data_IF_498995971582
#
_entry.id   IF_498995971582
#
_cell.length_a   1.000
_cell.length_b   1.000
_cell.length_c   1.000
_cell.angle_alpha   90.00
_cell.angle_beta   90.00
_cell.angle_gamma   90.00
#
_symmetry.space_group_name_H-M   'P 1'
#
loop_
_entity.id
_entity.type
_entity.pdbx_description
1 polymer ?
#
# COMPACT_ATOMS: atom_id res chain seq x y z
N UNK A 1 -3.84 25.40 1.57
CA UNK A 1 -4.48 24.43 1.12
C UNK A 1 -5.95 23.74 2.56
N UNK A 2 -6.74 23.91 2.34
CA UNK A 2 -7.72 23.54 3.46
C UNK A 2 -8.37 21.90 2.77
N UNK A 3 -8.07 21.16 4.42
CA UNK A 3 -8.39 19.36 4.02
C UNK A 3 -9.42 19.39 4.66
N UNK A 4 -10.51 18.52 4.39
CA UNK A 4 -11.49 18.27 5.59
C UNK A 4 -11.23 16.57 5.04
N UNK A 5 -11.23 15.54 6.07
CA UNK A 5 -11.17 14.08 5.98
C UNK A 5 -12.69 13.68 7.18
N UNK A 6 -13.21 13.12 6.18
CA UNK A 6 -14.63 12.62 6.90
C UNK A 6 -14.12 11.42 7.59
N UNK A 7 -14.48 10.83 8.56
CA UNK A 7 -14.02 9.42 9.24
C UNK A 7 -12.66 9.66 10.01
N UNK A 8 -12.68 9.48 11.22
CA UNK A 8 -11.37 9.35 12.18
C UNK A 8 -10.77 8.09 12.49
N UNK A 9 -11.25 7.11 12.22
CA UNK A 9 -10.61 6.10 12.33
C UNK A 9 -9.26 5.54 11.74
N UNK A 10 -8.33 4.45 11.84
CA UNK A 10 -7.62 4.24 11.57
C UNK A 10 -6.52 5.06 10.31
N UNK A 11 -7.51 5.50 9.03
CA UNK A 11 -6.72 5.46 8.34
C UNK A 11 -6.91 7.41 8.30
N UNK A 12 -8.03 7.85 8.48
CA UNK A 12 -8.59 9.29 9.25
C UNK A 12 -7.17 9.65 9.91
N UNK A 13 -7.15 9.16 11.03
CA UNK A 13 -6.13 9.29 12.21
C UNK A 13 -4.66 9.42 11.46
N UNK A 14 -4.53 8.18 11.00
CA UNK A 14 -3.06 8.50 9.87
C UNK A 14 -2.60 9.77 8.81
N UNK A 15 -3.74 9.83 8.41
CA UNK A 15 -3.57 11.40 7.36
C UNK A 15 -3.87 12.56 8.35
N UNK A 16 -4.44 12.60 9.21
CA UNK A 16 -4.44 13.88 10.16
C UNK A 16 -2.93 13.95 10.90
N UNK A 17 -2.42 12.94 11.38
CA UNK A 17 -1.26 13.03 11.60
C UNK A 17 -0.17 13.73 10.84
N UNK A 18 -0.08 12.76 9.46
CA UNK A 18 0.77 13.55 8.76
C UNK A 18 0.58 14.84 7.87
N UNK A 19 -0.70 15.22 7.29
CA UNK A 19 -1.17 16.55 7.16
C UNK A 19 -0.97 17.25 8.00
N UNK A 20 -1.43 17.02 9.36
CA UNK A 20 -0.74 18.47 10.35
C UNK A 20 0.54 18.62 10.49
N UNK A 21 1.40 17.28 10.38
CA UNK A 21 2.94 17.94 10.13
C UNK A 21 3.46 18.87 9.06
N UNK A 22 2.68 18.40 8.26
CA UNK A 22 2.95 19.20 6.86
C UNK A 22 2.67 20.57 6.94
N UNK A 23 1.72 20.83 7.98
CA UNK A 23 1.58 22.25 8.32
C UNK A 23 0.62 22.81 7.73
N UNK A 24 -0.82 21.26 6.80
CA UNK A 24 -2.46 21.77 6.08
C UNK A 24 -2.92 22.32 7.00
N UNK A 25 -4.05 22.86 7.08
CA UNK A 25 -5.21 23.59 7.71
C UNK A 25 -6.24 22.58 7.63
N UNK A 26 -6.62 21.45 8.41
CA UNK A 26 -7.45 20.16 8.34
C UNK A 26 -8.55 20.30 9.25
N UNK A 27 -9.63 20.27 8.72
CA UNK A 27 -10.86 20.04 9.12
C UNK A 27 -11.22 18.18 9.76
N UNK A 28 -11.71 17.89 10.63
CA UNK A 28 -12.18 16.45 10.81
C UNK A 28 -14.26 15.99 10.91
N UNK A 29 -14.53 15.55 10.27
CA UNK A 29 -15.58 14.89 10.52
C UNK A 29 -15.63 13.28 10.86
N UNK A 30 -16.40 13.06 12.54
CA UNK A 30 -16.45 11.59 12.53
C UNK A 30 -18.24 12.27 13.44
N UNK A 31 -18.64 10.66 13.43
CA UNK A 31 -20.03 10.15 14.12
C UNK A 31 -19.36 10.30 15.84
N UNK A 32 -18.44 9.49 16.03
CA UNK A 32 -17.60 9.04 17.46
C UNK A 32 -16.77 10.49 18.35
N UNK A 33 -17.59 11.18 18.94
CA UNK A 33 -17.13 11.83 19.49
C UNK A 33 -15.74 12.08 20.56
N UNK A 34 -15.62 10.74 21.03
CA UNK A 34 -14.60 10.42 21.90
C UNK A 34 -13.27 10.38 21.16
N UNK A 35 -13.07 10.08 19.72
CA UNK A 35 -12.14 10.19 18.38
C UNK A 35 -11.79 11.28 18.71
N UNK A 36 -12.97 11.82 18.30
CA UNK A 36 -12.69 13.37 17.69
C UNK A 36 -11.99 14.43 18.95
N UNK A 37 -12.20 13.76 20.17
CA UNK A 37 -11.72 15.07 21.19
C UNK A 37 -10.54 14.13 21.56
N UNK A 38 -9.74 13.00 21.27
CA UNK A 38 -8.79 12.14 21.37
C UNK A 38 -7.64 12.87 20.47
N UNK A 39 -8.51 13.45 19.11
CA UNK A 39 -7.67 13.61 17.81
C UNK A 39 -7.34 15.28 18.60
N UNK A 40 -8.11 15.91 18.97
CA UNK A 40 -7.96 17.36 19.26
C UNK A 40 -6.66 17.59 20.31
N UNK A 41 -6.98 16.73 20.95
CA UNK A 41 -5.60 16.84 22.47
C UNK A 41 -4.52 16.50 21.90
N UNK A 42 -4.46 16.00 20.21
CA UNK A 42 -2.69 15.58 19.86
C UNK A 42 -2.44 16.32 19.07
N UNK A 43 -3.40 17.08 18.46
CA UNK A 43 -3.01 17.65 16.97
C UNK A 43 -3.61 18.81 16.90
N UNK A 44 -3.30 20.14 16.46
CA UNK A 44 -4.13 21.01 16.36
C UNK A 44 -5.09 21.20 14.81
N UNK A 45 -6.18 20.84 14.82
CA UNK A 45 -6.87 20.81 14.37
C UNK A 45 -8.35 20.67 14.52
N UNK A 46 -9.36 21.61 13.58
CA UNK A 46 -10.68 21.39 13.90
C UNK A 46 -11.56 20.37 13.30
N UNK A 47 -12.53 19.97 14.64
CA UNK A 47 -13.73 18.99 14.25
C UNK A 47 -14.77 19.61 14.70
N UNK A 48 -15.78 18.25 13.54
CA UNK A 48 -17.07 18.64 13.77
C UNK A 48 -17.68 17.32 14.34
N UNK A 49 -18.88 16.95 14.82
CA UNK A 49 -19.14 15.91 14.83
C UNK A 49 -20.63 15.68 14.44
N UNK A 50 -20.87 14.80 13.52
CA UNK A 50 -21.75 13.92 12.94
C UNK A 50 -21.88 13.21 11.72
N UNK A 51 -22.78 13.17 11.00
CA UNK A 51 -22.75 12.19 9.98
C UNK A 51 -22.12 13.34 8.67
N UNK A 52 -20.75 12.89 8.28
CA UNK A 52 -20.08 13.29 6.78
C UNK A 52 -21.13 13.08 5.81
N UNK A 53 -21.91 12.55 5.53
CA UNK A 53 -23.11 12.59 4.16
C UNK A 53 -23.83 13.54 4.01
N UNK A 54 -23.88 14.14 5.34
CA UNK A 54 -25.36 15.16 5.66
C UNK A 54 -25.14 16.30 5.31
N UNK A 55 -25.66 17.70 4.03
CA UNK A 55 -24.91 18.52 3.77
C UNK A 55 -25.03 19.92 5.39
N UNK A 56 -26.26 19.71 6.09
CA UNK A 56 -25.80 20.34 7.02
C UNK A 56 -24.21 20.29 7.78
N UNK A 57 -24.14 18.90 8.14
CA UNK A 57 -22.77 18.69 8.68
C UNK A 57 -21.21 19.01 7.83
N UNK A 58 -21.42 18.81 6.81
CA UNK A 58 -20.71 19.68 5.89
C UNK A 58 -20.67 21.09 6.02
N UNK A 59 -21.68 21.65 5.63
CA UNK A 59 -21.99 22.99 5.73
C UNK A 59 -20.93 23.45 7.10
N UNK A 60 -21.46 22.56 8.16
CA UNK A 60 -20.44 23.79 9.18
C UNK A 60 -19.06 23.30 8.97
N UNK A 61 -18.86 22.24 8.77
CA UNK A 61 -17.83 22.04 8.75
C UNK A 61 -16.93 22.66 7.41
N UNK A 62 -17.18 23.74 6.50
CA UNK A 62 -16.83 24.83 5.94
C UNK A 62 -16.59 24.20 4.54
N UNK A 63 -17.67 22.99 4.18
CA UNK A 63 -16.96 22.48 2.36
C UNK A 63 -16.70 23.68 1.51
N UNK A 64 -17.46 24.97 1.61
CA UNK A 64 -17.46 25.82 0.92
C UNK A 64 -16.71 26.24 0.13
N UNK A 65 -15.75 26.28 1.25
CA UNK A 65 -13.72 26.98 1.20
C UNK A 65 -12.90 25.90 1.32
N UNK A 66 -13.18 24.23 1.14
CA UNK A 66 -12.85 23.24 0.98
C UNK A 66 -11.88 23.24 0.17
N UNK A 67 -10.59 22.69 -0.26
CA UNK A 67 -10.14 22.75 -1.21
C UNK A 67 -10.05 20.71 -1.61
N UNK A 68 -10.16 20.26 -0.72
CA UNK A 68 -9.87 18.36 -0.99
C UNK A 68 -10.66 18.20 0.46
N UNK A 69 -11.59 17.00 0.01
CA UNK A 69 -12.68 16.25 0.61
C UNK A 69 -11.20 14.65 0.52
N UNK A 70 -11.16 13.88 1.70
CA UNK A 70 -10.71 12.66 1.74
C UNK A 70 -12.28 11.77 2.52
N UNK A 71 -12.59 10.88 2.02
CA UNK A 71 -13.47 10.31 2.86
C UNK A 71 -13.31 9.05 3.01
N UNK A 72 -13.10 8.70 4.94
CA UNK A 72 -12.28 7.29 4.81
C UNK A 72 -12.85 6.58 5.98
N UNK A 73 -14.16 6.82 6.05
CA UNK A 73 -15.31 6.23 6.47
C UNK A 73 -15.28 4.42 6.77
N UNK A 74 -15.89 4.20 7.87
CA UNK A 74 -16.11 2.32 7.70
C UNK A 74 -16.77 2.07 6.49
N UNK A 75 -17.61 2.94 6.18
CA UNK A 75 -18.85 2.19 4.90
C UNK A 75 -18.32 3.05 3.29
N UNK A 76 -18.11 2.03 2.64
CA UNK A 76 -17.91 2.61 1.32
C UNK A 76 -19.07 3.44 0.49
N UNK A 77 -20.17 2.87 0.91
CA UNK A 77 -21.27 3.55 0.22
C UNK A 77 -21.71 5.16 0.83
N UNK A 78 -21.50 5.35 2.50
CA UNK A 78 -21.03 6.46 2.94
C UNK A 78 -20.02 7.37 2.39
N UNK A 79 -18.64 7.08 2.13
CA UNK A 79 -17.69 7.80 1.50
C UNK A 79 -18.16 8.05 0.15
N UNK A 80 -18.59 7.37 -0.78
CA UNK A 80 -19.64 7.72 -2.01
C UNK A 80 -20.81 9.08 -1.93
N UNK A 81 -21.53 8.76 -0.91
CA UNK A 81 -22.74 9.57 -0.57
C UNK A 81 -21.85 10.85 -0.63
N UNK A 82 -20.45 11.09 0.82
CA UNK A 82 -20.42 12.28 0.81
C UNK A 82 -19.10 13.14 0.12
N UNK A 83 -18.85 12.46 -0.76
CA UNK A 83 -18.06 12.89 -1.83
C UNK A 83 -19.15 13.25 -2.50
N UNK A 84 -20.53 12.82 -3.22
CA UNK A 84 -21.73 13.19 -3.94
C UNK A 84 -21.81 14.42 -3.51
N UNK A 85 -22.48 14.39 -1.70
CA UNK A 85 -22.98 15.75 -1.34
C UNK A 85 -22.32 16.88 -1.52
N UNK A 86 -21.01 16.68 -1.10
CA UNK A 86 -19.77 17.80 -0.85
C UNK A 86 -19.84 18.19 -2.05
N UNK A 87 -19.59 17.39 -3.05
CA UNK A 87 -19.35 18.21 -4.65
C UNK A 87 -20.80 19.21 -5.07
N UNK A 88 -21.68 18.29 -4.89
CA UNK A 88 -23.25 18.93 -5.12
C UNK A 88 -22.99 20.27 -4.69
N UNK A 89 -22.46 21.01 -3.12
CA UNK A 89 -22.30 21.88 -2.58
C UNK A 89 -21.22 22.68 -3.00
N UNK A 90 -19.90 22.12 -3.62
CA UNK A 90 -18.92 22.78 -3.50
C UNK A 90 -18.52 22.42 -5.13
N UNK A 91 -18.81 23.00 -5.99
CA UNK A 91 -18.55 22.11 -7.35
C UNK A 91 -16.92 22.19 -7.61
N UNK A 92 -16.19 23.04 -6.91
CA UNK A 92 -14.21 23.11 -7.88
C UNK A 92 -13.69 21.94 -6.39
N UNK A 93 -14.27 21.70 -5.50
CA UNK A 93 -13.93 20.38 -4.99
C UNK A 93 -13.22 19.35 -5.29
N UNK A 94 -11.99 19.21 -5.08
CA UNK A 94 -11.45 18.06 -5.24
C UNK A 94 -11.79 16.97 -4.21
N UNK A 95 -12.29 15.87 -4.28
CA UNK A 95 -12.55 14.30 -3.59
C UNK A 95 -11.92 13.00 -3.91
N UNK A 96 -11.92 12.65 -2.62
CA UNK A 96 -11.30 11.37 -2.45
C UNK A 96 -11.95 10.31 -1.57
N UNK A 97 -12.23 9.37 -2.25
CA UNK A 97 -13.22 8.29 -1.18
C UNK A 97 -11.99 7.05 -1.28
N UNK A 98 -11.91 6.51 -0.07
CA UNK A 98 -12.08 5.03 0.46
C UNK A 98 -12.60 4.41 -0.33
N UNK A 99 -12.29 2.96 -1.03
CA UNK A 99 -13.74 2.09 -1.70
C UNK A 99 -12.86 1.03 -1.66
N UNK A 100 -12.78 0.09 -0.50
CA UNK A 100 -12.49 -1.19 -0.16
C UNK A 100 -13.17 -2.26 -0.45
N UNK A 101 -14.67 -2.45 -0.69
CA UNK A 101 -15.48 -3.50 -1.58
C UNK A 101 -14.59 -3.89 -2.99
N UNK A 102 -14.67 -5.43 -2.88
CA UNK A 102 -14.07 -5.46 -4.31
C UNK A 102 -15.08 -5.69 -5.09
N UNK A 103 -16.49 -5.79 -4.95
CA UNK A 103 -17.61 -5.58 -5.85
C UNK A 103 -18.01 -4.33 -6.57
N UNK A 104 -17.16 -3.15 -5.49
CA UNK A 104 -17.33 -2.10 -6.09
C UNK A 104 -16.16 -1.33 -7.23
N UNK A 105 -14.86 -1.97 -6.69
CA UNK A 105 -13.53 -1.69 -7.37
C UNK A 105 -13.45 -1.24 -8.55
N UNK A 106 -14.66 -2.29 -9.80
CA UNK A 106 -14.45 -2.21 -11.13
C UNK A 106 -15.17 -1.00 -11.59
N UNK A 107 -17.01 -1.10 -11.05
CA UNK A 107 -17.54 -0.38 -11.01
C UNK A 107 -17.32 1.26 -10.91
N UNK A 108 -16.36 1.40 -10.02
CA UNK A 108 -16.12 3.10 -9.43
C UNK A 108 -15.20 3.70 -10.64
N UNK A 109 -14.39 3.04 -11.41
CA UNK A 109 -13.66 3.82 -12.33
C UNK A 109 -14.96 3.94 -13.41
N UNK A 110 -15.86 3.44 -14.03
CA UNK A 110 -16.63 3.60 -14.59
C UNK A 110 -17.96 4.76 -14.21
N UNK A 111 -18.32 5.06 -12.65
CA UNK A 111 -18.86 5.46 -12.44
C UNK A 111 -18.39 6.84 -11.93
N UNK A 112 -17.04 7.32 -11.66
CA UNK A 112 -16.41 8.10 -10.83
C UNK A 112 -16.57 9.69 -11.37
N UNK A 113 -17.42 10.17 -12.36
CA UNK A 113 -17.92 11.40 -12.70
C UNK A 113 -19.23 11.28 -11.62
N UNK A 114 -20.22 10.14 -11.97
CA UNK A 114 -21.17 10.44 -11.17
C UNK A 114 -20.70 10.28 -9.83
N UNK A 115 -20.61 9.66 -9.13
CA UNK A 115 -20.06 9.92 -8.03
C UNK A 115 -18.85 11.26 -7.45
N UNK A 116 -18.81 12.17 -8.43
CA UNK A 116 -17.76 13.17 -8.24
C UNK A 116 -16.85 13.19 -7.77
N UNK A 117 -16.26 11.74 -7.64
CA UNK A 117 -14.73 11.66 -7.60
C UNK A 117 -13.50 11.27 -7.74
N UNK A 118 -12.32 12.66 -7.61
CA UNK A 118 -11.24 12.96 -8.36
C UNK A 118 -10.22 11.73 -8.24
N UNK A 119 -9.98 10.63 -7.13
CA UNK A 119 -9.56 9.59 -7.12
C UNK A 119 -10.52 8.39 -5.97
N UNK A 120 -10.59 7.68 -6.43
CA UNK A 120 -10.89 6.25 -5.47
C UNK A 120 -9.75 5.69 -4.92
N UNK A 121 -9.57 5.40 -3.59
CA UNK A 121 -8.53 4.61 -2.93
C UNK A 121 -8.85 3.45 -2.39
N UNK A 122 -8.01 2.46 -2.46
CA UNK A 122 -8.23 1.02 -1.67
C UNK A 122 -6.86 0.39 -0.70
N UNK A 123 -7.05 1.15 0.39
CA UNK A 123 -5.88 1.11 0.84
C UNK A 123 -5.04 -0.94 1.66
N UNK A 124 -6.42 -1.67 1.55
CA UNK A 124 -5.69 -2.93 1.64
C UNK A 124 -5.77 -3.40 0.13
N UNK A 125 -6.04 -3.20 -0.90
CA UNK A 125 -5.15 -3.67 -2.12
C UNK A 125 -4.19 -2.69 -2.43
N UNK A 126 -3.43 -1.79 -2.29
CA UNK A 126 -2.66 -1.39 -2.37
C UNK A 126 -1.22 -2.09 -1.53
N UNK A 127 -1.58 -2.83 0.17
CA UNK A 127 -1.34 -3.06 0.90
C UNK A 127 -1.00 -5.13 0.81
N UNK A 128 -2.08 -5.47 -0.36
CA UNK A 128 -2.17 -6.96 -1.04
C UNK A 128 -0.21 -6.44 -1.83
N UNK A 129 -0.85 -6.05 -2.79
CA UNK A 129 0.01 -5.48 -3.67
C UNK A 129 1.10 -5.50 -3.23
N UNK A 130 1.96 -4.62 -2.45
CA UNK A 130 3.02 -4.19 -1.44
C UNK A 130 3.73 -5.58 -1.39
N UNK A 131 3.03 -6.53 -0.34
CA UNK A 131 2.82 -7.67 0.11
C UNK A 131 3.62 -8.70 -0.79
N UNK A 132 2.42 -8.89 -2.12
CA UNK A 132 3.10 -9.45 -2.90
C UNK A 132 3.94 -9.83 -4.14
N UNK A 133 4.59 -8.58 -3.91
CA UNK A 133 5.62 -7.73 -4.98
C UNK A 133 6.93 -7.93 -3.51
N UNK A 134 6.75 -8.07 -2.43
CA UNK A 134 8.16 -8.65 -1.81
C UNK A 134 7.97 -9.94 -1.43
N UNK A 135 7.23 -10.91 -1.47
CA UNK A 135 6.96 -12.28 -1.93
C UNK A 135 7.64 -12.65 -3.16
N UNK A 136 7.43 -11.91 -3.90
CA UNK A 136 7.74 -12.29 -5.59
C UNK A 136 9.42 -11.64 -5.63
N UNK A 137 10.01 -11.11 -4.68
CA UNK A 137 11.03 -10.33 -5.02
C UNK A 137 11.72 -9.69 -3.74
N UNK A 138 12.43 -10.75 -2.55
CA UNK A 138 12.51 -11.18 -1.23
C UNK A 138 13.89 -10.12 -1.19
N UNK A 139 14.50 -10.18 -2.52
CA UNK A 139 15.92 -9.77 -2.29
C UNK A 139 15.82 -7.79 -2.11
N UNK A 140 14.97 -7.20 -3.11
CA UNK A 140 14.51 -6.21 -2.74
C UNK A 140 14.67 -5.32 -1.49
N UNK A 141 15.04 -4.05 -1.21
CA UNK A 141 14.79 -3.27 -0.22
C UNK A 141 13.35 -2.35 -0.38
N UNK A 142 13.57 -1.81 -1.93
CA UNK A 142 12.76 -1.30 -2.22
C UNK A 142 12.48 -1.58 -3.87
N UNK A 143 11.32 -1.36 -4.68
CA UNK A 143 10.92 -1.24 -5.94
C UNK A 143 9.71 -0.20 -6.38
N UNK A 144 10.27 0.93 -7.18
CA UNK A 144 9.18 1.85 -7.72
C UNK A 144 9.26 1.43 -9.43
N UNK A 145 8.22 1.70 -9.88
CA UNK A 145 8.07 1.13 -11.15
C UNK A 145 7.46 2.66 -11.77
N UNK A 146 8.60 3.19 -13.15
CA UNK A 146 7.90 4.09 -13.93
C UNK A 146 7.66 3.94 -15.36
N UNK A 147 7.16 5.16 -16.26
CA UNK A 147 6.79 4.77 -17.28
C UNK A 147 5.49 3.34 -17.71
N UNK A 148 4.66 3.71 -17.12
CA UNK A 148 3.61 2.45 -16.78
C UNK A 148 4.52 0.79 -16.55
N UNK A 149 5.21 0.64 -16.01
CA UNK A 149 5.89 -0.41 -16.05
C UNK A 149 7.49 -0.91 -16.71
N UNK A 150 7.50 -0.01 -17.71
CA UNK A 150 9.13 -0.40 -18.60
C UNK A 150 9.97 0.08 -17.77
N UNK A 151 10.17 1.04 -17.01
CA UNK A 151 11.55 1.23 -16.35
C UNK A 151 10.77 1.08 -14.42
N UNK A 152 12.22 -0.18 -14.05
CA UNK A 152 12.39 -0.57 -13.00
C UNK A 152 13.35 0.36 -12.10
N UNK A 153 13.37 0.95 -10.85
CA UNK A 153 14.21 1.38 -9.82
C UNK A 153 14.14 0.23 -8.83
N UNK A 154 15.12 -0.18 -8.14
CA UNK A 154 15.43 -1.28 -7.25
C UNK A 154 16.18 -0.67 -6.08
N UNK A 155 15.98 -1.10 -4.94
CA UNK A 155 16.88 -0.52 -4.20
C UNK A 155 17.65 -1.87 -3.19
N UNK A 156 18.83 -2.27 -3.42
CA UNK A 156 19.76 -3.02 -2.84
C UNK A 156 20.46 -2.70 -1.69
N UNK A 157 20.84 -3.40 -0.64
CA UNK A 157 21.83 -3.41 0.05
C UNK A 157 23.52 -4.17 -0.35
N UNK A 158 24.04 -3.50 0.13
CA UNK A 158 25.45 -3.69 -0.36
C UNK A 158 25.84 -4.72 1.39
N UNK A 159 25.71 -6.00 1.20
CA UNK A 159 25.71 -7.01 2.11
C UNK A 159 27.84 -7.21 2.72
N UNK A 160 27.94 -7.75 3.55
CA UNK A 160 29.59 -8.06 3.87
C UNK A 160 29.59 -9.43 3.04
N UNK A 161 30.56 -9.04 2.57
CA UNK A 161 31.14 -10.44 1.47
C UNK A 161 30.39 -10.43 0.16
N UNK A 162 29.68 -9.46 -0.31
CA UNK A 162 28.59 -9.37 -1.56
C UNK A 162 29.82 -9.04 -2.37
N UNK A 163 29.70 -9.26 -3.81
CA UNK A 163 30.56 -9.43 -5.10
C UNK A 163 30.76 -7.68 -5.90
N UNK A 164 29.92 -7.55 -5.04
CA UNK A 164 29.87 -5.80 -4.96
C UNK A 164 30.23 -4.81 -4.10
N UNK A 165 30.76 -5.32 -3.19
CA UNK A 165 31.81 -4.89 -2.25
C UNK A 165 33.25 -4.81 -2.91
N UNK A 166 33.40 -3.00 -2.22
CA UNK A 166 35.19 -3.02 -2.88
C UNK A 166 34.70 -3.25 -4.48
N UNK A 167 34.25 -3.10 -5.06
CA UNK A 167 33.96 -2.93 -6.71
C UNK A 167 33.86 -1.47 -7.53
N UNK A 168 34.70 -1.21 -8.37
CA UNK A 168 33.82 0.44 -9.09
C UNK A 168 32.97 0.18 -9.64
N UNK A 169 32.19 0.54 -10.01
CA UNK A 169 31.14 1.00 -11.05
C UNK A 169 31.07 0.57 -12.23
N UNK A 170 32.28 1.23 -13.37
CA UNK A 170 32.54 0.60 -14.15
C UNK A 170 32.87 -1.12 -14.89
N UNK A 171 33.20 -1.97 -13.40
CA UNK A 171 33.44 -2.81 -13.29
C UNK A 171 32.08 -3.49 -13.22
N UNK A 172 31.05 -3.40 -12.74
CA UNK A 172 29.46 -3.68 -12.38
C UNK A 172 29.48 -4.71 -13.21
N UNK A 173 29.27 -4.75 -14.48
CA UNK A 173 28.66 -5.37 -16.12
C UNK A 173 29.55 -6.69 -15.89
N UNK A 174 30.52 -6.62 -15.36
CA UNK A 174 31.39 -7.76 -15.49
C UNK A 174 31.09 -9.23 -14.22
N UNK A 175 30.29 -8.49 -13.42
CA UNK A 175 29.78 -9.20 -11.78
C UNK A 175 27.96 -9.04 -12.62
N UNK A 176 27.88 -8.62 -12.65
CA UNK A 176 26.16 -8.93 -12.73
C UNK A 176 25.72 -9.31 -13.97
N UNK A 177 26.88 -9.19 -15.46
CA UNK A 177 26.58 -9.86 -16.92
C UNK A 177 24.73 -9.51 -17.09
N UNK A 178 24.56 -8.39 -16.62
CA UNK A 178 23.45 -7.59 -17.32
C UNK A 178 23.54 -6.21 -17.36
N UNK A 179 22.89 -5.40 -18.48
CA UNK A 179 22.77 -3.92 -18.56
C UNK A 179 22.07 -3.45 -17.14
N UNK A 180 22.64 -2.59 -16.17
CA UNK A 180 22.03 -2.36 -15.16
C UNK A 180 22.76 -0.98 -15.13
N UNK A 181 22.15 0.05 -14.42
CA UNK A 181 22.97 1.90 -13.76
C UNK A 181 22.20 1.54 -12.51
N UNK A 182 23.19 2.31 -11.76
CA UNK A 182 23.61 2.40 -10.53
C UNK A 182 22.94 3.89 -10.56
N UNK A 183 21.81 4.57 -10.18
CA UNK A 183 21.51 5.95 -10.54
C UNK A 183 21.73 6.86 -9.04
N UNK A 184 21.93 6.09 -7.93
CA UNK A 184 22.16 6.87 -6.72
C UNK A 184 22.87 5.78 -5.63
N UNK A 185 23.86 6.15 -4.90
CA UNK A 185 24.22 5.28 -4.10
C UNK A 185 23.95 6.35 -2.27
N UNK A 186 22.93 5.54 -1.27
CA UNK A 186 23.08 6.27 -0.27
C UNK A 186 23.86 5.68 0.97
N UNK A 187 25.12 6.44 1.53
CA UNK A 187 26.25 6.00 2.54
C UNK A 187 26.14 6.83 3.30
N UNK A 188 25.61 6.55 4.66
CA UNK A 188 25.86 7.05 5.88
C UNK A 188 24.25 8.07 6.06
N UNK A 189 23.40 7.90 5.70
CA UNK A 189 22.49 8.75 4.70
C UNK A 189 22.89 10.00 4.05
N UNK A 190 23.51 10.22 3.37
CA UNK A 190 23.89 11.17 2.15
C UNK A 190 23.57 10.25 0.64
N UNK A 191 23.28 10.80 -0.07
CA UNK A 191 22.80 11.00 -1.27
C UNK A 191 23.78 11.23 -2.64
N UNK A 192 24.82 10.13 -2.67
CA UNK A 192 25.76 10.44 -3.92
C UNK A 192 25.18 9.95 -5.00
N UNK A 193 25.30 10.94 -5.92
CA UNK A 193 25.44 10.47 -8.03
C UNK A 193 26.70 9.64 -8.02
N UNK A 194 27.09 8.36 -8.10
CA UNK A 194 28.09 7.54 -8.41
C UNK A 194 28.80 7.97 -9.61
N UNK A 195 30.16 8.07 -10.20
CA UNK A 195 31.04 8.18 -11.34
C UNK A 195 30.88 6.37 -11.59
N UNK A 196 31.90 6.17 -12.66
CA UNK A 196 32.11 5.04 -13.01
C UNK A 196 33.54 4.53 -12.25
N UNK A 197 34.05 5.52 -11.56
CA UNK A 197 35.10 5.50 -10.98
C UNK A 197 34.39 5.16 -9.41
N UNK A 198 33.72 5.14 -8.67
CA UNK A 198 32.92 5.32 -7.78
C UNK A 198 33.01 3.55 -7.16
N UNK A 199 33.46 3.34 -6.11
CA UNK A 199 33.70 2.09 -4.67
C UNK A 199 32.40 2.17 -4.20
N UNK A 200 31.81 0.96 -4.26
CA UNK A 200 30.67 0.05 -3.37
C UNK A 200 31.54 -0.13 -2.38
N UNK A 201 30.86 0.44 -0.81
CA UNK A 201 31.14 -0.50 0.31
C UNK A 201 30.10 -1.31 0.82
N UNK A 202 30.09 -2.26 1.81
CA UNK A 202 29.38 -2.66 2.97
C UNK A 202 28.38 -1.42 3.36
N UNK A 203 27.45 -1.77 3.70
CA UNK A 203 26.24 -1.04 3.92
C UNK A 203 25.75 0.01 2.81
N UNK A 204 26.26 0.12 2.02
CA UNK A 204 25.76 0.99 1.19
C UNK A 204 24.56 0.62 0.62
N UNK A 205 23.39 1.90 0.63
CA UNK A 205 22.15 1.36 -0.23
C UNK A 205 22.40 1.89 -1.70
N UNK A 206 22.04 1.27 -2.55
CA UNK A 206 22.35 1.50 -4.21
C UNK A 206 20.65 1.43 -4.82
N UNK A 207 20.43 2.41 -5.61
CA UNK A 207 19.13 2.01 -6.45
C UNK A 207 19.44 2.39 -7.65
N UNK A 208 19.44 0.60 -8.10
CA UNK A 208 19.70 0.22 -9.42
C UNK A 208 18.42 0.06 -10.55
N UNK A 209 19.12 0.67 -11.83
CA UNK A 209 17.83 0.58 -13.01
C UNK A 209 17.99 -0.11 -13.71
N UNK A 210 17.49 -0.80 -14.22
CA UNK A 210 17.10 -1.69 -15.35
C UNK A 210 16.02 -1.79 -16.18
N UNK A 211 15.56 -3.02 -16.64
CA UNK A 211 14.59 -3.74 -17.97
C UNK A 211 14.30 -5.07 -16.74
N UNK A 212 13.37 -4.91 -16.78
CA UNK A 212 12.05 -6.04 -15.94
C UNK A 212 12.95 -7.27 -15.60
N UNK A 213 13.15 -7.68 -17.21
CA UNK A 213 13.91 -9.14 -17.22
C UNK A 213 15.40 -9.21 -16.49
N UNK A 214 15.90 -7.93 -16.65
CA UNK A 214 17.58 -8.18 -15.72
C UNK A 214 17.37 -8.02 -14.80
N UNK A 215 16.56 -7.56 -13.83
CA UNK A 215 16.38 -7.15 -12.83
C UNK A 215 16.34 -8.75 -11.84
N UNK A 216 15.89 -9.55 -12.31
CA UNK A 216 15.85 -11.21 -12.14
C UNK A 216 17.47 -11.94 -12.23
N UNK A 217 17.92 -11.65 -13.40
CA UNK A 217 19.60 -12.06 -13.77
C UNK A 217 20.04 -11.05 -12.55
N UNK A 218 20.51 -9.67 -12.31
CA UNK A 218 20.76 -9.23 -11.45
C UNK A 218 21.01 -9.83 -9.73
N UNK A 219 19.79 -10.46 -9.54
CA UNK A 219 19.73 -10.96 -8.36
C UNK A 219 20.56 -12.00 -7.62
N UNK A 220 20.52 -13.22 -9.26
CA UNK A 220 20.95 -14.13 -9.55
C UNK A 220 22.31 -14.18 -9.35
N UNK A 221 22.92 -13.48 -10.39
CA UNK A 221 24.27 -13.31 -10.81
C UNK A 221 25.05 -12.64 -9.36
N UNK A 222 24.40 -11.75 -8.18
CA UNK A 222 24.88 -11.16 -7.08
C UNK A 222 25.04 -12.80 -6.37
N UNK A 223 24.35 -13.61 -6.59
CA UNK A 223 24.58 -14.65 -5.51
C UNK A 223 23.16 -13.83 -4.20
N UNK A 224 22.47 -13.36 -4.63
CA UNK A 224 21.29 -12.95 -3.78
C UNK A 224 20.39 -13.83 -4.34
N UNK A 225 20.51 -15.21 -3.26
CA UNK A 225 19.56 -16.10 -4.11
C UNK A 225 18.16 -16.19 -3.42
N UNK A 226 17.57 -15.49 -3.75
CA UNK A 226 16.07 -15.52 -2.96
C UNK A 226 15.37 -16.69 -3.61
N UNK A 227 15.22 -17.73 -2.62
CA UNK A 227 14.45 -19.07 -2.54
C UNK A 227 12.81 -18.27 -3.16
N UNK A 228 12.92 -18.82 -4.15
CA UNK A 228 11.39 -18.25 -5.00
C UNK A 228 10.21 -19.24 -3.69
N UNK A 229 9.56 -17.96 -3.43
CA UNK A 229 8.28 -18.42 -2.29
C UNK A 229 7.44 -19.41 -3.28
N UNK A 230 7.15 -20.45 -2.79
CA UNK A 230 6.48 -21.36 -3.54
C UNK A 230 4.83 -21.59 -2.78
N UNK A 231 4.79 -21.49 -1.44
CA UNK A 231 3.53 -21.85 -0.99
C UNK A 231 3.47 -20.32 -0.09
N UNK A 232 1.86 -20.07 0.62
CA UNK A 232 2.33 -19.00 1.67
C UNK A 232 0.39 -19.20 2.23
N UNK A 233 0.73 -19.24 3.36
CA UNK A 233 -0.24 -19.42 4.33
C UNK A 233 -0.76 -18.03 4.81
N UNK A 234 -1.64 -17.78 4.87
CA UNK A 234 -2.45 -16.30 5.22
C UNK A 234 -3.02 -16.47 6.60
N UNK A 235 -3.14 -15.91 7.73
CA UNK A 235 -4.10 -15.94 8.43
C UNK A 235 -4.89 -14.37 8.39
N UNK A 236 -6.15 -15.40 8.53
CA UNK A 236 -7.45 -14.23 8.39
C UNK A 236 -7.76 -14.03 7.56
N UNK A 237 -9.32 -14.10 7.04
CA UNK A 237 -9.80 -13.70 5.85
C UNK A 237 -10.25 -12.30 5.56
N UNK A 238 -9.52 -11.49 6.19
CA UNK A 238 -9.61 -9.90 5.62
C UNK A 238 -9.53 -9.60 4.46
N UNK A 239 -9.73 -8.54 4.35
CA UNK A 239 -10.03 -7.96 3.08
C UNK A 239 -8.43 -8.03 2.32
N UNK A 240 -7.41 -7.41 3.16
CA UNK A 240 -6.11 -7.97 2.64
C UNK A 240 -5.33 -9.08 1.85
N UNK A 241 -6.04 -10.14 3.08
CA UNK A 241 -5.65 -11.48 2.64
C UNK A 241 -6.16 -12.06 1.37
N UNK A 242 -7.89 -11.31 1.21
CA UNK A 242 -8.52 -11.41 0.33
C UNK A 242 -7.62 -10.97 -1.38
N UNK A 243 -7.37 -9.65 -1.40
CA UNK A 243 -6.90 -9.23 -2.24
C UNK A 243 -5.59 -9.59 -2.96
N UNK A 244 -4.79 -10.39 -1.85
CA UNK A 244 -2.97 -10.94 -1.83
C UNK A 244 -3.99 -12.38 -2.29
N UNK A 245 -4.04 -12.99 -1.89
CA UNK A 245 -4.84 -14.44 -2.59
C UNK A 245 -5.23 -14.14 -3.62
N UNK A 246 -6.10 -13.16 -4.06
CA UNK A 246 -6.66 -12.94 -5.16
C UNK A 246 -5.22 -12.79 -6.64
N UNK A 247 -4.32 -11.80 -6.17
CA UNK A 247 -2.88 -11.50 -6.93
C UNK A 247 -1.69 -12.90 -6.62
N UNK A 248 -1.56 -13.64 -5.63
CA UNK A 248 -0.64 -14.73 -5.66
C UNK A 248 -0.79 -15.78 -6.29
N UNK A 249 -2.34 -16.11 -6.95
CA UNK A 249 -2.59 -17.22 -7.50
C UNK A 249 -2.96 -17.27 -9.35
N UNK A 250 -2.47 -15.98 -9.33
CA UNK A 250 -1.71 -15.10 -10.88
C UNK A 250 -0.31 -16.08 -11.22
N UNK A 251 0.24 -15.81 -9.53
CA UNK A 251 1.81 -16.03 -9.80
C UNK A 251 1.97 -17.44 -9.93
N UNK A 252 1.43 -18.45 -9.88
CA UNK A 252 1.10 -19.45 -9.59
C UNK A 252 1.74 -20.19 -8.44
N UNK A 253 1.94 -19.13 -7.44
CA UNK A 253 1.91 -20.03 -5.59
C UNK A 253 0.74 -20.37 -5.60
N UNK A 254 1.04 -21.02 -4.21
CA UNK A 254 0.01 -22.20 -3.69
C UNK A 254 -0.32 -21.26 -2.51
N UNK A 255 -1.60 -20.88 -2.16
CA UNK A 255 -2.07 -20.09 -1.30
C UNK A 255 -3.16 -20.70 0.04
N UNK A 256 -3.03 -21.09 0.42
CA UNK A 256 -3.39 -21.28 2.27
C UNK A 256 -4.33 -20.50 2.99
N UNK A 257 -5.32 -20.55 3.42
CA UNK A 257 -6.24 -19.05 4.11
C UNK A 257 -6.97 -19.59 5.33
N UNK A 258 -6.45 -19.65 6.35
CA UNK A 258 -6.95 -19.88 8.12
C UNK A 258 -8.00 -18.67 8.40
N UNK A 259 -9.50 -19.09 8.39
CA UNK A 259 -10.08 -18.19 8.83
C UNK A 259 -11.13 -18.73 9.96
N UNK A 260 -10.91 -17.96 11.26
CA UNK A 260 -12.02 -18.75 12.31
C UNK A 260 -13.72 -18.25 11.93
N UNK A 261 -13.74 -17.68 11.24
CA UNK A 261 -15.63 -16.85 10.92
C UNK A 261 -15.85 -18.34 9.61
N UNK A 262 -16.78 -19.04 9.73
CA UNK A 262 -17.27 -20.29 9.07
C UNK A 262 -18.07 -19.59 8.31
N UNK A 263 -18.35 -18.70 8.37
CA UNK A 263 -20.02 -17.54 7.19
C UNK A 263 -18.44 -17.03 5.99
N UNK A 264 -17.56 -16.55 6.60
CA UNK A 264 -16.66 -16.06 6.24
C UNK A 264 -15.42 -16.84 5.17
N UNK A 265 -15.60 -18.19 5.72
CA UNK A 265 -14.79 -19.04 5.19
C UNK A 265 -15.88 -19.88 4.08
N UNK A 266 -17.10 -19.84 3.57
CA UNK A 266 -17.98 -19.87 2.96
C UNK A 266 -17.73 -18.89 1.67
N UNK A 267 -17.69 -17.78 1.80
CA UNK A 267 -17.81 -16.83 0.84
C UNK A 267 -16.36 -16.66 0.29
N UNK A 268 -15.26 -16.93 1.22
CA UNK A 268 -13.89 -16.95 0.38
C UNK A 268 -13.73 -18.07 -0.03
N UNK A 269 -14.50 -19.20 -0.03
CA UNK A 269 -14.19 -20.47 -1.12
C UNK A 269 -14.92 -19.83 -2.53
N UNK A 270 -15.66 -18.92 -2.41
CA UNK A 270 -16.73 -19.28 -3.78
C UNK A 270 -15.83 -18.13 -4.49
N UNK A 271 -15.30 -16.95 -3.48
CA UNK A 271 -14.51 -15.65 -3.93
C UNK A 271 -13.33 -16.38 -4.40
N UNK A 272 -12.88 -17.39 -3.87
CA UNK A 272 -11.19 -17.78 -4.23
C UNK A 272 -10.87 -19.31 -4.56
N UNK A 273 -11.17 -19.49 -5.64
CA UNK A 273 -11.74 -21.44 -6.12
C UNK A 273 -10.57 -22.28 -5.93
N UNK A 274 -9.25 -21.37 -6.34
CA UNK A 274 -7.76 -21.69 -6.27
C UNK A 274 -7.34 -22.31 -5.14
N UNK A 275 -7.71 -21.36 -3.48
CA UNK A 275 -7.35 -20.87 -2.51
C UNK A 275 -7.87 -22.04 -2.06
N UNK A 276 -6.81 -22.76 -1.15
CA UNK A 276 -7.40 -23.50 0.04
C UNK A 276 -7.52 -23.32 1.36
N UNK A 277 -8.88 -23.11 1.96
CA UNK A 277 -9.54 -22.22 2.94
C UNK A 277 -9.93 -22.96 3.68
N UNK A 278 -9.05 -23.04 4.85
CA UNK A 278 -9.19 -23.68 6.34
C UNK A 278 -10.11 -22.70 7.62
N UNK A 279 -11.09 -23.59 7.83
CA UNK A 279 -11.87 -23.13 8.88
C UNK A 279 -11.15 -23.32 10.30
N UNK A 280 -10.81 -22.46 11.06
CA UNK A 280 -9.34 -22.70 12.40
C UNK A 280 -8.91 -21.76 12.79
N UNK A 281 -8.77 -21.42 13.99
CA UNK A 281 -8.21 -20.37 15.05
C UNK A 281 -6.46 -20.45 14.18
N UNK A 282 -6.00 -19.46 13.61
CA UNK A 282 -4.54 -19.38 13.41
C UNK A 282 -3.70 -19.02 14.67
N UNK A 283 -4.07 -18.68 15.46
CA UNK A 283 -3.39 -18.65 16.90
C UNK A 283 -3.20 -20.29 17.48
N UNK A 284 -3.79 -21.09 16.97
CA UNK A 284 -3.53 -22.54 17.63
C UNK A 284 -2.64 -22.89 16.72
N UNK A 285 -1.12 -23.74 17.69
CA UNK A 285 0.13 -24.11 16.85
C UNK A 285 0.05 -25.34 16.37
N UNK A 286 -1.60 -26.59 16.82
CA UNK A 286 -1.28 -27.64 16.32
C UNK A 286 -2.15 -27.57 14.87
N UNK A 287 -3.07 -26.70 14.99
CA UNK A 287 -3.49 -26.09 13.95
C UNK A 287 -2.26 -25.63 12.37
N UNK A 288 -2.03 -25.11 13.11
CA UNK A 288 -0.74 -24.91 11.74
C UNK A 288 0.65 -25.56 11.51
N UNK A 289 0.86 -26.26 12.32
CA UNK A 289 1.76 -27.54 12.16
C UNK A 289 1.05 -28.23 11.54
N UNK A 290 0.01 -29.00 11.49
CA UNK A 290 -1.18 -29.88 10.53
C UNK A 290 -1.17 -28.98 9.22
N UNK A 291 -1.69 -28.18 9.32
CA UNK A 291 -1.46 -27.12 7.67
C UNK A 291 -0.62 -26.72 7.29
N UNK A 292 1.22 -27.38 8.14
CA UNK A 292 2.32 -27.81 6.84
C UNK A 292 2.92 -26.56 7.45
N UNK A 293 2.67 -25.53 8.33
CA UNK A 293 3.80 -24.85 8.98
C UNK A 293 5.08 -25.80 9.81
N UNK A 294 6.36 -25.65 9.08
CA UNK A 294 6.92 -26.47 9.51
C UNK A 294 8.64 -25.67 10.14
#
# INVERSE_FOLDING_TARGET
>A
MKILIAGDGKVGATLTRQLSAEGYDLMLIDSNQKVLDSTMEQYDVMTVFGNCATKNVLLQAGIMETDLLIAATSADEINLLCCTTAHGLNPRLHTIARIRNPEYSDQIYEMRDIFALSMAVNPERQAAAEIGRLLKYPGFLKRDTFAKGRVEIVELRVEAGSRLCNLPLNSLNSVVRSQVLVCVVLRNGEAIAPDGEFVLREGDRIFVTAPANNLSALLHNLGIITRKVRRVMLCGGGKISYYLAEQLQKTGMSVKLIERDYDRCVQLSELLPSVSIVHGDASSQMLLESEGIS
#
